data_IF_147944532047
#
_entry.id   IF_147944532047
#
_cell.length_a   1.000
_cell.length_b   1.000
_cell.length_c   1.000
_cell.angle_alpha   90.00
_cell.angle_beta   90.00
_cell.angle_gamma   90.00
#
_symmetry.space_group_name_H-M   'P 1'
#
loop_
_entity.id
_entity.type
_entity.pdbx_description
1 polymer ?
#
# COMPACT_ATOMS: atom_id res chain seq x y z
N UNK A 1 -3.11 15.97 2.00
CA UNK A 1 -3.82 15.24 1.42
C UNK A 1 -2.82 14.59 0.79
N UNK A 2 -2.55 13.11 0.89
CA UNK A 2 -1.68 12.68 0.18
C UNK A 2 -2.64 12.10 -0.82
N UNK A 3 -2.03 12.15 -2.09
CA UNK A 3 -2.53 12.00 -3.46
C UNK A 3 -1.95 10.62 -3.84
N UNK A 4 -2.69 9.73 -3.88
CA UNK A 4 -2.29 8.08 -4.59
C UNK A 4 -2.63 8.30 -5.78
N UNK A 5 -0.87 7.99 -6.81
CA UNK A 5 -0.73 7.79 -8.20
C UNK A 5 -1.84 6.78 -8.75
N UNK A 6 -2.12 6.89 -10.32
CA UNK A 6 -3.19 6.72 -10.49
C UNK A 6 -3.12 4.60 -10.92
N UNK A 7 -1.84 4.58 -11.10
CA UNK A 7 -1.07 3.07 -11.17
C UNK A 7 -1.07 2.23 -10.12
N UNK A 8 -1.16 2.67 -9.15
CA UNK A 8 -1.38 2.32 -7.90
C UNK A 8 -3.11 2.59 -7.49
N UNK A 9 -4.20 3.12 -7.79
CA UNK A 9 -5.31 3.25 -7.37
C UNK A 9 -5.96 1.90 -7.35
N UNK A 10 -5.74 1.41 -8.27
CA UNK A 10 -6.43 -0.39 -8.41
C UNK A 10 -5.51 -0.84 -7.20
N UNK A 11 -4.70 -0.94 -6.88
CA UNK A 11 -4.11 -1.28 -5.45
C UNK A 11 -4.27 -1.20 -3.96
N UNK A 12 -4.23 -0.09 -4.34
CA UNK A 12 -4.58 0.35 -2.89
C UNK A 12 -6.10 0.79 -2.53
N UNK A 13 -6.63 0.32 -1.30
CA UNK A 13 -8.45 0.16 -1.32
C UNK A 13 -8.22 2.03 -0.18
N UNK A 14 -7.70 1.97 0.66
CA UNK A 14 -7.55 3.12 1.75
C UNK A 14 -6.31 2.90 2.27
N UNK A 15 -6.07 5.12 2.72
CA UNK A 15 -4.74 5.56 3.06
C UNK A 15 -5.29 6.53 4.19
N UNK A 16 -4.85 6.21 5.55
CA UNK A 16 -5.31 7.25 6.50
C UNK A 16 -3.97 7.33 7.83
N UNK A 17 -4.43 8.43 8.04
CA UNK A 17 -3.33 8.97 9.03
C UNK A 17 -3.60 9.06 10.48
N UNK A 18 -2.89 8.41 11.37
CA UNK A 18 -3.53 8.56 12.86
C UNK A 18 -2.07 9.11 13.67
N UNK A 19 -2.07 9.23 15.03
CA UNK A 19 -0.76 9.99 16.02
C UNK A 19 0.12 8.88 15.57
N UNK A 20 0.24 7.52 15.47
CA UNK A 20 1.29 6.69 14.85
C UNK A 20 2.03 7.12 13.67
N UNK A 21 0.94 7.48 12.97
CA UNK A 21 2.03 7.48 11.87
C UNK A 21 0.91 7.34 10.41
N UNK A 22 1.18 6.69 9.22
CA UNK A 22 0.31 6.26 8.14
C UNK A 22 -0.01 5.04 7.34
N UNK A 23 -1.15 4.55 7.88
CA UNK A 23 -1.80 3.13 7.10
C UNK A 23 -2.38 3.31 5.55
N UNK A 24 -2.04 2.11 4.93
CA UNK A 24 -2.42 2.38 3.62
C UNK A 24 -2.66 1.03 3.96
N UNK A 25 -4.38 0.74 3.69
CA UNK A 25 -4.70 -0.75 2.86
C UNK A 25 -4.66 -1.32 1.32
N UNK A 26 -4.34 -2.41 1.51
CA UNK A 26 -4.27 -3.08 0.10
C UNK A 26 -5.87 -3.42 -0.89
N UNK A 27 -5.83 -3.59 -1.73
CA UNK A 27 -6.90 -4.37 -2.13
C UNK A 27 -6.68 -5.96 -2.28
N UNK A 28 -7.43 -6.99 -2.30
CA UNK A 28 -7.88 -8.28 -2.18
C UNK A 28 -7.01 -8.43 -3.49
N UNK A 29 -5.60 -9.45 -3.39
CA UNK A 29 -5.37 -9.74 -4.65
C UNK A 29 -3.58 -9.07 -4.77
N UNK A 30 -3.58 -7.91 -4.15
CA UNK A 30 -2.35 -6.57 -4.12
C UNK A 30 -1.50 -7.26 -2.67
N UNK A 31 -0.51 -7.21 -2.83
CA UNK A 31 0.07 -7.50 -1.60
C UNK A 31 1.78 -6.24 -1.38
N UNK A 32 2.32 -5.91 -0.18
CA UNK A 32 3.32 -5.37 -0.63
C UNK A 32 4.82 -6.23 0.24
N UNK A 33 5.86 -6.14 -0.14
CA UNK A 33 6.83 -6.17 0.76
C UNK A 33 7.42 -8.05 0.48
N UNK A 34 8.44 -8.09 1.29
CA UNK A 34 8.56 -9.78 1.19
C UNK A 34 7.26 -10.85 2.06
N UNK A 35 6.85 -10.18 2.99
CA UNK A 35 5.80 -11.01 3.68
C UNK A 35 4.53 -10.57 2.86
N UNK A 36 4.34 -10.35 1.54
CA UNK A 36 3.49 -10.82 1.20
C UNK A 36 1.64 -10.02 1.80
N UNK A 37 2.43 -8.94 2.59
CA UNK A 37 1.30 -8.05 3.56
C UNK A 37 0.34 -7.50 2.14
N UNK A 38 -1.03 -7.15 3.45
CA UNK A 38 -1.91 -6.37 2.76
C UNK A 38 -1.94 -4.82 3.22
N UNK A 39 -1.17 -3.89 3.91
CA UNK A 39 -1.35 -3.61 4.64
C UNK A 39 0.80 -2.75 5.09
N UNK A 40 0.75 -1.52 4.38
CA UNK A 40 2.08 -0.63 4.85
C UNK A 40 1.73 0.14 6.32
N UNK A 41 2.41 0.51 6.81
CA UNK A 41 2.87 1.33 8.16
C UNK A 41 3.80 2.16 7.83
N UNK A 42 3.87 3.16 7.48
CA UNK A 42 5.19 3.95 7.56
C UNK A 42 5.22 4.98 8.67
N UNK A 43 6.02 6.07 9.24
CA UNK A 43 5.73 7.01 9.72
C UNK A 43 5.69 8.63 8.62
N UNK A 44 6.16 8.29 7.56
CA UNK A 44 5.94 9.50 6.69
C UNK A 44 5.34 9.33 5.45
N UNK A 45 4.25 10.01 4.49
CA UNK A 45 4.12 9.67 3.26
C UNK A 45 5.20 9.92 2.19
N UNK A 46 6.36 10.15 2.57
CA UNK A 46 7.59 10.13 1.79
C UNK A 46 8.15 8.24 1.69
N UNK A 47 7.66 7.91 3.10
CA UNK A 47 8.31 6.23 3.19
C UNK A 47 7.22 5.84 2.36
N UNK A 48 5.75 5.63 2.24
CA UNK A 48 5.02 5.45 1.64
C UNK A 48 4.89 4.97 0.24
N UNK A 49 5.55 6.14 -0.24
CA UNK A 49 5.32 6.87 -1.81
C UNK A 49 7.24 5.89 -2.30
N UNK A 50 7.85 5.75 -1.49
CA UNK A 50 8.36 4.49 -1.48
C UNK A 50 8.55 3.13 -1.94
N UNK A 51 7.65 2.78 -0.96
CA UNK A 51 6.74 1.71 -0.45
C UNK A 51 6.08 0.99 -1.50
N UNK A 52 5.19 2.42 -2.34
CA UNK A 52 4.55 1.96 -3.42
C UNK A 52 4.95 0.99 -4.75
N UNK A 53 5.94 0.83 -5.05
CA UNK A 53 6.77 0.24 -6.32
C UNK A 53 6.68 -1.08 -5.61
N UNK A 54 7.01 -1.47 -4.72
CA UNK A 54 6.99 -2.73 -4.07
C UNK A 54 5.77 -3.42 -4.05
N UNK A 55 4.86 -3.12 -4.15
CA UNK A 55 3.40 -3.19 -4.50
C UNK A 55 3.37 -4.06 -5.82
N UNK A 56 2.79 -5.65 -5.19
CA UNK A 56 2.85 -6.80 -6.45
C UNK A 56 1.52 -7.12 -6.57
N UNK A 57 1.01 -7.95 -7.66
CA UNK A 57 -0.63 -8.80 -7.51
C UNK A 57 -0.30 -9.98 -7.49
N UNK A 58 -1.04 -10.54 -6.36
CA UNK A 58 -0.88 -11.79 -6.11
C UNK A 58 -1.79 -12.95 -7.18
N UNK A 59 -0.49 -12.83 -7.87
CA UNK A 59 -1.38 -14.31 -8.71
C UNK A 59 -1.84 -15.31 -8.67
N UNK A 60 -2.87 -15.13 -7.83
CA UNK A 60 -3.92 -16.54 -7.14
C UNK A 60 -4.19 -17.08 -8.80
N UNK A 61 -2.66 -17.84 -9.17
CA UNK A 61 -3.14 -19.22 -10.37
C UNK A 61 -3.69 -20.44 -9.47
N UNK A 62 -5.05 -20.15 -9.44
CA UNK A 62 -6.14 -22.01 -9.44
C UNK A 62 -7.27 -21.26 -10.57
#
# INVERSE_FOLDING_TARGET
MFKVPKKYQAAIKAVYQDEDGIWCILNPGWVHGVDETQTIHCETYKELRSELPDIKRVSTLN
#
